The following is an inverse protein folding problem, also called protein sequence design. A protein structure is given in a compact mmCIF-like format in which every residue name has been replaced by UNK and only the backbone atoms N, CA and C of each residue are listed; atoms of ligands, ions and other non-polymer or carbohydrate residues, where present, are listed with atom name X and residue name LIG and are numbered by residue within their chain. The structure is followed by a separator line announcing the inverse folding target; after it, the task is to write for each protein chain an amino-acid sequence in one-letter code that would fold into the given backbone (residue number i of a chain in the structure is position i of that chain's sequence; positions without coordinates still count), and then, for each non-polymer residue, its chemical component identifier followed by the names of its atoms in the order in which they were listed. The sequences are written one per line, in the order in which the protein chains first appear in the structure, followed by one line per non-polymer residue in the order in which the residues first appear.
data_IF_244214511542
#
_entry.id   IF_244214511542
#
_cell.length_a   1.000
_cell.length_b   1.000
_cell.length_c   1.000
_cell.angle_alpha   90.00
_cell.angle_beta   90.00
_cell.angle_gamma   90.00
#
_symmetry.space_group_name_H-M   'P 1'
#
loop_
_entity.id
_entity.type
_entity.pdbx_description
1 polymer ?
#
# COMPACT_ATOMS: atom_id res chain seq x y z
N UNK A 1 35.18 -55.99 -27.49
CA UNK A 1 33.88 -56.86 -26.27
C UNK A 1 33.74 -55.70 -25.73
N UNK A 2 32.41 -55.09 -25.69
CA UNK A 2 30.92 -55.62 -26.36
C UNK A 2 30.30 -54.93 -26.80
N UNK A 3 29.05 -55.50 -28.17
CA UNK A 3 27.93 -55.35 -28.13
C UNK A 3 27.34 -54.68 -27.87
N UNK A 4 25.97 -53.87 -28.25
CA UNK A 4 24.58 -53.44 -28.13
C UNK A 4 23.80 -54.79 -28.38
N UNK A 5 22.83 -54.65 -27.34
CA UNK A 5 21.69 -55.94 -27.65
C UNK A 5 20.77 -55.25 -27.35
N UNK A 6 20.11 -55.22 -28.34
CA UNK A 6 18.46 -54.79 -28.41
C UNK A 6 17.24 -55.41 -27.61
N UNK A 7 16.17 -54.86 -26.89
CA UNK A 7 15.73 -55.62 -26.26
C UNK A 7 14.22 -55.21 -26.13
N UNK A 8 13.07 -55.06 -26.76
CA UNK A 8 11.85 -54.75 -26.42
C UNK A 8 11.38 -53.79 -25.85
N UNK A 9 10.79 -52.47 -26.35
CA UNK A 9 9.74 -52.00 -25.68
C UNK A 9 8.38 -52.54 -25.86
N UNK A 10 8.17 -52.91 -24.35
CA UNK A 10 7.30 -53.62 -24.03
C UNK A 10 6.57 -53.57 -22.86
N UNK A 11 5.02 -53.38 -22.83
CA UNK A 11 4.29 -52.75 -21.40
C UNK A 11 4.42 -53.58 -20.58
N UNK A 12 4.80 -52.93 -19.13
CA UNK A 12 4.82 -53.22 -17.93
C UNK A 12 4.80 -52.23 -16.87
N UNK A 13 3.77 -51.50 -17.03
CA UNK A 13 3.25 -50.12 -15.87
C UNK A 13 2.57 -51.74 -14.90
N UNK A 14 3.42 -52.44 -14.25
CA UNK A 14 2.95 -53.08 -12.90
C UNK A 14 1.86 -52.49 -12.34
N UNK A 15 0.47 -52.31 -12.29
CA UNK A 15 -0.09 -52.14 -11.38
C UNK A 15 0.15 -52.49 -10.18
N UNK A 16 0.77 -51.73 -9.21
CA UNK A 16 0.97 -51.65 -7.87
C UNK A 16 0.26 -51.29 -7.38
N UNK A 17 -0.71 -51.96 -6.79
CA UNK A 17 -2.25 -51.80 -6.36
C UNK A 17 -1.74 -51.25 -4.77
N UNK A 18 -1.67 -50.15 -4.48
CA UNK A 18 -1.61 -48.34 -3.63
C UNK A 18 -2.11 -49.23 -3.09
N UNK A 19 -2.14 -49.95 -1.90
CA UNK A 19 -2.88 -50.33 -0.61
C UNK A 19 -3.10 -48.52 0.22
N UNK A 20 -4.83 -48.01 0.13
CA UNK A 20 -5.08 -46.76 0.34
C UNK A 20 -4.74 -46.38 1.78
N UNK A 21 -4.30 -47.77 2.85
CA UNK A 21 -4.42 -47.86 4.09
C UNK A 21 -3.22 -47.12 4.89
N UNK A 22 -2.47 -46.61 4.70
CA UNK A 22 -1.78 -45.68 5.75
C UNK A 22 -1.31 -44.49 4.58
N UNK A 23 -1.84 -43.45 3.78
CA UNK A 23 -2.37 -42.07 3.94
C UNK A 23 -3.10 -41.89 5.33
N UNK A 24 -1.99 -40.88 6.40
CA UNK A 24 -2.41 -40.35 7.23
C UNK A 24 -3.34 -39.43 6.88
N UNK A 25 -4.78 -39.46 7.32
CA UNK A 25 -5.38 -38.46 7.43
C UNK A 25 -5.74 -37.56 8.35
N UNK A 26 -4.72 -35.94 7.63
CA UNK A 26 -4.91 -34.87 7.98
C UNK A 26 -5.94 -34.82 8.80
N UNK A 27 -6.06 -35.44 10.15
CA UNK A 27 -7.44 -34.79 11.32
C UNK A 27 -7.52 -33.61 11.29
N UNK A 28 -8.07 -32.39 10.09
CA UNK A 28 -8.13 -31.01 9.99
C UNK A 28 -9.84 -31.07 10.48
N UNK A 29 -10.24 -30.37 11.24
CA UNK A 29 -11.78 -30.18 11.35
C UNK A 29 -12.11 -28.83 9.98
N UNK A 30 -11.41 -29.30 8.99
CA UNK A 30 -12.11 -28.50 7.73
C UNK A 30 -13.32 -29.15 6.80
N UNK A 31 -14.15 -29.10 6.44
CA UNK A 31 -15.08 -29.28 5.58
C UNK A 31 -14.92 -29.30 4.37
N UNK A 32 -15.12 -30.29 3.38
CA UNK A 32 -14.41 -30.37 2.01
C UNK A 32 -14.89 -28.83 1.17
N UNK A 33 -16.07 -28.44 1.53
CA UNK A 33 -16.72 -26.93 1.13
C UNK A 33 -15.49 -26.00 1.33
N UNK A 34 -15.07 -25.96 2.73
CA UNK A 34 -13.55 -25.27 3.03
C UNK A 34 -12.54 -25.79 2.33
N UNK A 35 -12.37 -26.69 2.11
CA UNK A 35 -10.90 -27.44 1.30
C UNK A 35 -11.01 -26.50 -0.07
N UNK A 36 -12.24 -27.28 -0.82
CA UNK A 36 -12.50 -26.44 -2.13
C UNK A 36 -12.02 -24.56 -2.35
N UNK A 37 -13.22 -24.05 -1.32
CA UNK A 37 -12.68 -22.92 -1.51
C UNK A 37 -11.42 -22.16 -1.18
N UNK A 38 -10.53 -23.02 -0.32
CA UNK A 38 -9.14 -22.61 -0.42
C UNK A 38 -8.41 -22.98 -1.46
N UNK A 39 -8.67 -24.15 -2.39
CA UNK A 39 -7.85 -24.60 -3.36
C UNK A 39 -8.59 -23.60 -4.60
N UNK A 40 -9.72 -23.56 -4.33
CA UNK A 40 -10.44 -22.49 -5.64
C UNK A 40 -9.64 -21.26 -5.50
N UNK A 41 -9.20 -20.44 -4.25
CA UNK A 41 -8.58 -19.46 -4.11
C UNK A 41 -6.96 -19.15 -4.13
N UNK A 42 -6.36 -20.50 -4.38
CA UNK A 42 -5.00 -20.86 -4.69
C UNK A 42 -5.02 -20.60 -5.97
N UNK A 43 -6.35 -21.38 -6.67
CA UNK A 43 -6.08 -21.75 -8.07
C UNK A 43 -6.85 -20.80 -8.74
N UNK A 44 -7.24 -19.93 -8.61
CA UNK A 44 -8.18 -18.66 -8.74
C UNK A 44 -6.95 -17.81 -9.73
N UNK A 45 -7.31 -17.49 -11.38
CA UNK A 45 -6.09 -16.48 -12.19
C UNK A 45 -6.36 -15.46 -11.28
N UNK A 46 -4.97 -15.09 -11.05
CA UNK A 46 -4.26 -13.84 -11.07
C UNK A 46 -4.85 -12.85 -11.74
N UNK A 47 -5.58 -11.64 -11.81
CA UNK A 47 -5.71 -10.47 -12.90
C UNK A 47 -4.11 -10.48 -13.35
N UNK A 48 -4.66 -10.17 -15.10
CA UNK A 48 -3.33 -9.44 -15.74
C UNK A 48 -3.41 -8.08 -15.13
N UNK A 49 -2.82 -7.84 -14.95
CA UNK A 49 -2.00 -6.20 -14.71
C UNK A 49 -1.18 -6.05 -15.84
N UNK A 50 -1.65 -4.49 -16.49
CA UNK A 50 -0.57 -4.26 -17.60
C UNK A 50 -0.26 -2.59 -16.90
N UNK A 51 1.10 -2.22 -17.64
CA UNK A 51 1.49 -0.54 -17.07
C UNK A 51 0.59 0.35 -17.74
N UNK A 52 -0.86 0.06 -18.61
CA UNK A 52 -1.66 1.28 -18.97
C UNK A 52 -2.34 1.30 -17.60
N UNK A 53 -2.68 -0.03 -16.98
CA UNK A 53 -3.45 0.43 -15.59
C UNK A 53 -2.80 1.09 -14.59
N UNK A 54 -1.46 0.63 -14.58
CA UNK A 54 -0.91 1.74 -13.21
C UNK A 54 -0.15 2.82 -13.66
N UNK A 55 0.12 3.11 -15.03
CA UNK A 55 1.11 4.79 -15.44
C UNK A 55 -0.67 6.06 -16.13
N UNK A 56 0.06 7.28 -16.00
CA UNK A 56 -1.02 8.48 -17.17
C UNK A 56 -2.53 8.29 -15.75
N UNK A 57 -1.95 7.92 -14.94
CA UNK A 57 -3.42 8.03 -13.68
C UNK A 57 -3.19 9.54 -12.92
N UNK A 58 -4.82 10.52 -13.31
CA UNK A 58 -4.55 12.01 -12.56
C UNK A 58 -5.84 11.33 -10.68
N UNK A 59 -5.29 12.17 -10.09
CA UNK A 59 -6.41 12.35 -9.12
C UNK A 59 -7.46 12.43 -8.89
N UNK A 60 -8.40 13.05 -10.25
CA UNK A 60 -9.42 13.71 -10.67
C UNK A 60 -10.08 12.36 -10.69
N UNK A 61 -9.74 11.35 -10.88
CA UNK A 61 -10.35 9.71 -11.47
C UNK A 61 -10.28 8.85 -9.78
N UNK A 62 -10.12 9.83 -8.76
CA UNK A 62 -10.51 8.51 -7.64
C UNK A 62 -11.48 9.78 -7.09
N UNK A 63 -12.50 8.50 -6.08
CA UNK A 63 -13.75 9.44 -4.92
C UNK A 63 -13.76 8.38 -3.85
N UNK A 64 -13.61 8.87 -2.91
CA UNK A 64 -13.66 8.04 -1.57
C UNK A 64 -14.83 8.38 -1.04
N UNK A 65 -15.62 7.09 -0.51
CA UNK A 65 -17.00 6.99 0.34
C UNK A 65 -16.32 7.03 1.25
N UNK A 66 -15.55 7.74 2.12
CA UNK A 66 -15.10 7.72 3.60
C UNK A 66 -16.39 9.09 4.85
N UNK A 67 -16.51 8.55 5.67
CA UNK A 67 -17.43 9.70 6.91
C UNK A 67 -16.19 10.33 7.94
N UNK A 68 -16.01 11.46 7.35
CA UNK A 68 -14.97 12.32 7.92
C UNK A 68 -15.78 13.53 8.71
N UNK A 69 -16.64 13.02 9.14
CA UNK A 69 -17.73 14.62 10.13
C UNK A 69 -16.82 14.14 11.46
N UNK A 70 -16.33 12.92 11.71
CA UNK A 70 -15.53 12.75 13.02
C UNK A 70 -14.26 13.62 12.79
N UNK A 71 -13.74 14.06 12.05
CA UNK A 71 -12.28 14.61 11.41
C UNK A 71 -12.23 16.23 11.55
N UNK A 72 -13.30 16.67 11.26
CA UNK A 72 -13.34 18.62 11.99
C UNK A 72 -13.57 18.88 12.71
N UNK A 73 -13.83 18.45 13.86
CA UNK A 73 -13.00 18.91 14.76
C UNK A 73 -11.34 19.21 15.36
N UNK A 74 -10.66 17.87 14.71
CA UNK A 74 -9.23 17.62 15.13
C UNK A 74 -8.56 18.43 13.51
N UNK A 75 -9.27 18.76 12.77
CA UNK A 75 -8.62 19.30 10.91
C UNK A 75 -8.79 21.21 11.41
N UNK A 76 -9.80 21.65 12.32
CA UNK A 76 -10.09 22.48 12.92
C UNK A 76 -8.81 23.37 13.73
N UNK A 77 -7.84 22.34 14.17
CA UNK A 77 -7.09 22.64 14.97
C UNK A 77 -5.45 22.98 14.14
N UNK A 78 -5.98 22.03 12.83
CA UNK A 78 -4.73 22.53 11.88
C UNK A 78 -5.12 23.85 11.25
N UNK A 79 -5.70 24.87 12.05
CA UNK A 79 -5.90 26.06 11.20
C UNK A 79 -4.60 26.43 11.93
N UNK A 80 -4.04 27.52 11.16
CA UNK A 80 -2.88 28.47 11.10
C UNK A 80 -2.82 29.25 12.46
N UNK A 81 -3.81 29.72 12.87
CA UNK A 81 -4.27 30.30 13.73
C UNK A 81 -3.54 30.07 15.26
N UNK A 82 -4.10 28.96 15.39
CA UNK A 82 -4.87 27.84 16.33
C UNK A 82 -3.36 26.84 16.43
N UNK A 83 -2.46 26.55 15.26
CA UNK A 83 -1.47 25.84 15.36
C UNK A 83 -0.30 26.90 15.97
N UNK A 84 -0.16 28.13 15.58
CA UNK A 84 1.05 29.59 15.92
C UNK A 84 0.95 29.24 17.45
N UNK A 85 0.04 29.06 18.40
CA UNK A 85 -0.46 29.25 19.84
C UNK A 85 0.46 27.83 20.30
N UNK A 86 0.63 26.47 19.55
CA UNK A 86 1.11 25.57 20.20
C UNK A 86 2.33 25.39 20.35
N UNK A 87 2.87 24.68 21.15
CA UNK A 87 4.26 24.19 21.41
C UNK A 87 4.91 22.68 20.48
N UNK A 88 5.93 22.78 20.28
CA UNK A 88 5.99 21.65 19.72
C UNK A 88 5.66 20.37 19.95
N UNK A 89 5.75 20.09 21.12
CA UNK A 89 4.98 18.59 21.76
C UNK A 89 3.65 18.79 21.68
N UNK A 90 3.17 19.91 21.44
CA UNK A 90 1.39 19.90 21.25
C UNK A 90 1.38 19.83 19.91
N UNK A 91 2.30 19.92 19.23
CA UNK A 91 2.01 19.91 17.51
C UNK A 91 2.00 18.52 17.11
N UNK A 92 3.29 18.16 17.73
CA UNK A 92 3.17 16.28 17.59
C UNK A 92 2.36 15.63 18.03
N UNK A 93 1.61 15.85 19.51
CA UNK A 93 0.49 14.91 19.89
C UNK A 93 -0.45 15.41 18.77
N UNK A 94 -0.71 16.02 18.29
CA UNK A 94 -2.00 16.63 17.54
C UNK A 94 -1.73 15.77 16.17
N UNK A 95 -0.25 15.60 15.33
CA UNK A 95 -0.25 15.00 14.47
C UNK A 95 -0.40 13.45 14.45
N UNK A 96 -0.12 13.05 15.88
CA UNK A 96 -0.34 10.96 16.38
C UNK A 96 -1.82 11.30 16.53
N UNK A 97 -2.79 12.16 17.02
CA UNK A 97 -3.90 11.72 16.88
C UNK A 97 -4.19 12.08 15.52
N UNK A 98 -4.02 12.73 14.74
CA UNK A 98 -4.34 12.68 12.98
C UNK A 98 -3.68 11.17 12.51
N UNK A 99 -2.68 10.73 12.64
CA UNK A 99 -2.72 9.49 12.03
C UNK A 99 -3.23 8.42 12.93
N UNK A 100 -3.87 8.33 13.73
CA UNK A 100 -4.04 6.90 14.45
C UNK A 100 -6.01 7.65 13.47
N UNK A 101 -6.62 8.50 13.82
CA UNK A 101 -7.82 8.98 13.23
C UNK A 101 -7.56 8.59 11.44
N UNK A 102 -6.74 9.27 10.64
CA UNK A 102 -6.61 8.44 9.65
C UNK A 102 -6.43 7.24 9.39
N UNK A 103 -5.75 6.31 9.85
CA UNK A 103 -5.51 5.03 10.06
C UNK A 103 -6.74 4.48 9.98
N UNK A 104 -7.30 4.83 11.33
CA UNK A 104 -8.71 4.11 11.21
C UNK A 104 -9.57 4.32 10.40
N UNK A 105 -9.71 5.55 9.70
CA UNK A 105 -10.45 5.80 8.15
C UNK A 105 -9.87 4.30 7.24
N UNK A 106 -8.45 4.64 6.82
CA UNK A 106 -8.29 3.90 5.83
C UNK A 106 -8.51 2.31 6.36
N UNK A 107 -8.84 1.91 7.85
CA UNK A 107 -8.70 0.46 8.07
C UNK A 107 -7.13 0.00 8.24
N UNK A 108 -6.51 0.46 8.80
CA UNK A 108 -5.09 -0.15 8.74
C UNK A 108 -5.42 -1.39 9.69
N UNK A 109 -4.32 -2.27 9.42
CA UNK A 109 -4.08 -3.66 9.98
C UNK A 109 -3.07 -3.23 11.04
N UNK A 110 -1.96 -2.56 10.51
CA UNK A 110 -0.75 -1.90 11.24
C UNK A 110 -0.78 -0.25 10.94
N UNK A 111 -0.45 0.12 12.07
CA UNK A 111 -0.50 1.56 11.88
C UNK A 111 0.61 2.40 12.13
N UNK A 112 1.34 2.37 11.13
CA UNK A 112 3.19 3.13 10.94
C UNK A 112 3.62 3.97 12.27
N UNK A 113 4.85 3.52 12.85
CA UNK A 113 5.23 4.44 13.42
C UNK A 113 5.45 6.07 13.20
N UNK A 114 5.11 6.71 14.05
CA UNK A 114 6.07 8.35 13.46
C UNK A 114 7.13 8.59 14.11
N UNK A 115 7.86 9.17 12.98
CA UNK A 115 9.48 9.43 13.04
C UNK A 115 9.41 10.73 12.37
N UNK A 116 10.15 11.53 13.02
CA UNK A 116 10.87 12.82 13.17
C UNK A 116 12.03 12.98 12.56
N UNK A 117 12.61 13.76 11.40
CA UNK A 117 13.83 13.52 10.74
C UNK A 117 14.05 15.32 10.26
N UNK A 118 15.26 15.84 9.96
CA UNK A 118 15.83 16.46 9.34
C UNK A 118 16.01 16.88 8.28
N UNK A 119 15.61 17.80 7.38
CA UNK A 119 16.19 17.55 6.00
C UNK A 119 16.23 18.66 4.80
N UNK A 120 16.24 18.54 4.10
CA UNK A 120 15.79 19.85 2.87
C UNK A 120 14.77 20.08 2.95
N UNK A 121 13.62 21.71 3.03
CA UNK A 121 12.31 21.40 3.23
C UNK A 121 11.91 21.15 2.14
N UNK A 122 12.32 20.98 1.06
CA UNK A 122 11.59 20.17 -0.68
C UNK A 122 11.26 18.81 -0.09
N UNK A 123 11.59 18.14 1.05
CA UNK A 123 11.33 16.75 1.29
C UNK A 123 10.43 16.65 2.53
N UNK A 124 9.18 16.50 2.48
CA UNK A 124 8.31 16.69 3.36
C UNK A 124 7.99 15.60 3.98
N UNK A 125 8.03 14.32 3.72
CA UNK A 125 8.09 12.85 4.15
C UNK A 125 8.27 12.02 3.46
N UNK A 126 8.31 10.92 3.83
CA UNK A 126 7.79 9.14 3.37
C UNK A 126 7.52 8.21 4.01
N UNK A 127 6.84 7.55 3.60
CA UNK A 127 6.67 6.12 4.22
C UNK A 127 7.49 4.57 3.82
N UNK A 128 8.40 4.77 5.23
CA UNK A 128 9.09 3.53 5.11
C UNK A 128 8.76 2.57 5.14
N UNK A 129 8.22 1.75 3.81
CA UNK A 129 7.46 0.30 3.74
C UNK A 129 7.99 -0.66 4.17
N UNK A 130 9.01 -0.98 4.51
CA UNK A 130 10.12 -1.75 4.80
C UNK A 130 9.97 -2.20 6.24
N UNK A 131 9.94 -0.61 7.07
CA UNK A 131 9.78 -0.57 8.90
C UNK A 131 8.59 -0.38 9.33
N UNK A 132 7.48 -0.03 8.24
CA UNK A 132 6.49 -0.01 8.70
C UNK A 132 6.55 1.75 9.34
N UNK A 133 7.43 2.89 9.24
CA UNK A 133 7.46 4.05 9.55
C UNK A 133 7.06 4.83 8.67
N UNK A 134 5.78 5.90 8.84
CA UNK A 134 5.33 7.22 8.66
C UNK A 134 6.92 8.29 9.19
N UNK A 135 7.67 8.77 8.05
CA UNK A 135 8.42 9.85 8.33
C UNK A 135 8.00 10.80 8.02
N UNK A 136 8.15 11.95 9.12
CA UNK A 136 7.77 13.23 8.83
C UNK A 136 9.01 14.66 9.17
N UNK A 137 9.30 14.98 7.85
CA UNK A 137 10.12 16.12 8.33
C UNK A 137 9.96 17.49 9.04
N UNK A 138 10.99 17.73 10.22
CA UNK A 138 10.50 18.90 11.15
C UNK A 138 9.85 20.04 10.50
N UNK A 139 10.74 20.43 9.49
CA UNK A 139 10.11 21.82 8.47
C UNK A 139 8.91 21.51 8.15
N UNK A 140 7.92 20.60 8.14
CA UNK A 140 6.92 20.49 8.10
C UNK A 140 5.72 21.56 9.38
N UNK A 141 6.11 20.88 10.66
CA UNK A 141 5.65 21.23 11.69
C UNK A 141 5.41 23.11 11.73
N UNK A 142 5.73 23.38 11.06
CA UNK A 142 5.65 25.21 10.65
C UNK A 142 4.82 25.57 9.41
N UNK A 143 4.49 24.84 8.52
CA UNK A 143 3.01 24.57 7.57
C UNK A 143 1.89 24.04 7.86
N UNK A 144 1.11 23.92 8.84
CA UNK A 144 0.32 22.44 9.71
C UNK A 144 -0.90 22.25 8.14
N UNK A 145 -1.34 22.87 6.55
CA UNK A 145 -1.92 22.29 6.11
C UNK A 145 -0.79 21.64 4.77
N UNK A 146 0.04 21.76 4.94
CA UNK A 146 1.24 20.76 4.06
C UNK A 146 1.13 19.75 5.05
N UNK A 147 1.63 19.76 5.97
CA UNK A 147 1.77 18.51 7.32
C UNK A 147 0.62 17.63 7.02
N UNK A 148 -0.70 17.69 7.00
CA UNK A 148 -1.85 16.91 7.19
C UNK A 148 -1.70 16.52 5.80
N UNK A 149 -1.53 17.20 5.14
CA UNK A 149 -1.49 16.29 3.80
C UNK A 149 -0.36 15.28 3.37
N UNK A 150 0.44 16.10 3.80
CA UNK A 150 1.80 15.01 3.90
C UNK A 150 1.61 13.28 4.61
N UNK A 151 0.96 13.95 6.01
CA UNK A 151 0.50 13.00 6.73
C UNK A 151 -0.29 12.12 6.18
N UNK A 152 -1.89 12.22 5.36
CA UNK A 152 -2.41 11.67 4.42
C UNK A 152 -2.05 10.66 3.66
N UNK A 153 -1.34 11.53 2.65
CA UNK A 153 -0.52 11.21 1.12
C UNK A 153 0.22 9.64 1.55
N UNK A 154 0.98 10.13 2.98
CA UNK A 154 1.81 8.84 3.05
C UNK A 154 1.25 7.13 3.76
N UNK A 155 -0.10 8.04 4.61
CA UNK A 155 -0.78 6.80 5.39
C UNK A 155 -1.84 6.07 4.28
N UNK A 156 -1.59 6.66 2.93
CA UNK A 156 -2.50 6.41 1.85
C UNK A 156 -1.51 4.99 1.08
N UNK A 157 -0.25 5.39 1.00
CA UNK A 157 1.02 4.51 0.84
C UNK A 157 1.13 3.16 1.85
N UNK A 158 0.76 3.88 3.02
CA UNK A 158 0.88 2.62 4.33
C UNK A 158 -0.39 1.63 3.75
N UNK A 159 -1.56 1.68 3.66
CA UNK A 159 -2.91 1.33 3.14
C UNK A 159 -2.45 0.55 1.79
N UNK A 160 -1.90 1.19 0.62
CA UNK A 160 -1.78 0.23 -0.65
C UNK A 160 -0.42 -0.50 -0.40
N UNK A 161 0.19 -0.31 0.69
CA UNK A 161 1.74 -1.41 0.99
C UNK A 161 0.92 -2.88 1.64
N UNK A 162 -0.06 -2.46 2.37
CA UNK A 162 -0.40 -3.83 3.09
C UNK A 162 -1.76 -4.23 2.57
N UNK A 163 -2.41 -3.66 0.96
CA UNK A 163 -3.53 -4.16 0.16
C UNK A 163 -2.12 -5.34 -0.50
N UNK A 164 -1.15 -4.25 -1.21
CA UNK A 164 -0.26 -5.22 -1.79
C UNK A 164 0.24 -6.60 -1.26
N UNK A 165 0.16 -6.49 0.20
CA UNK A 165 1.27 -7.82 0.79
C UNK A 165 0.29 -8.83 0.66
N UNK A 166 -1.23 -8.66 0.77
CA UNK A 166 -1.86 -10.29 0.44
C UNK A 166 -3.13 -9.11 0.08
N UNK A 167 -3.37 -9.45 -1.49
CA UNK A 167 -4.04 -8.98 -2.64
C UNK A 167 -5.22 -9.62 -2.64
N UNK A 168 -6.08 -8.95 -2.65
CA UNK A 168 -7.82 -9.90 -2.45
C UNK A 168 -8.81 -9.53 -3.68
N UNK A 169 -8.78 -7.93 -4.65
CA UNK A 169 -9.15 -7.17 -5.26
C UNK A 169 -8.09 -6.62 -6.17
N UNK A 170 -8.89 -6.89 -8.10
CA UNK A 170 -8.17 -6.39 -8.86
C UNK A 170 -7.37 -4.89 -8.49
N UNK A 171 -7.69 -4.07 -7.58
CA UNK A 171 -7.21 -2.80 -7.30
C UNK A 171 -5.73 -3.23 -6.58
N UNK A 172 -6.07 -3.99 -5.35
CA UNK A 172 -4.91 -4.49 -4.28
C UNK A 172 -3.48 -5.08 -5.56
N UNK A 173 -4.02 -5.99 -6.55
CA UNK A 173 -3.07 -6.67 -7.80
C UNK A 173 -2.41 -5.08 -8.31
N UNK A 174 -2.64 -3.82 -8.64
CA UNK A 174 -2.55 -3.21 -9.22
C UNK A 174 -1.45 -2.18 -8.20
N UNK A 175 -2.14 -1.82 -7.29
CA UNK A 175 -0.93 -1.68 -6.22
C UNK A 175 0.30 -2.83 -5.96
N UNK A 176 0.33 -4.00 -6.09
CA UNK A 176 1.25 -4.87 -5.74
C UNK A 176 2.05 -4.61 -7.38
N UNK A 177 1.23 -4.59 -8.49
CA UNK A 177 1.99 -4.25 -9.31
C UNK A 177 2.90 -2.87 -9.72
N UNK A 178 2.25 -2.07 -9.48
CA UNK A 178 2.60 -0.61 -9.54
C UNK A 178 4.17 -0.18 -8.58
N UNK A 179 3.86 -0.86 -7.19
CA UNK A 179 4.95 -0.97 -6.18
C UNK A 179 6.15 -1.74 -6.65
N UNK A 180 5.93 -2.96 -6.95
CA UNK A 180 6.77 -4.07 -8.03
C UNK A 180 7.52 -3.15 -9.11
N UNK A 181 7.03 -2.03 -9.76
CA UNK A 181 7.89 -1.24 -10.75
C UNK A 181 7.68 -0.31 -10.30
N UNK A 182 7.76 0.78 -9.10
CA UNK A 182 7.77 1.64 -8.50
C UNK A 182 8.74 2.86 -9.75
N UNK A 183 8.23 3.84 -10.25
CA UNK A 183 9.32 5.05 -10.78
C UNK A 183 9.15 5.87 -10.08
N UNK A 184 10.61 6.10 -9.65
CA UNK A 184 10.95 7.11 -8.75
C UNK A 184 11.68 8.40 -9.64
N UNK A 185 11.34 9.19 -8.93
CA UNK A 185 12.10 10.93 -9.70
C UNK A 185 13.74 10.88 -9.70
N UNK A 186 15.02 11.10 -10.35
CA UNK A 186 15.81 10.66 -10.30
C UNK A 186 16.63 12.57 -10.82
N UNK A 187 17.78 12.48 -9.93
CA UNK A 187 17.80 13.94 -9.86
C UNK A 187 19.06 14.00 -10.50
N UNK A 188 19.84 14.76 -11.41
CA UNK A 188 20.88 15.03 -12.28
C UNK A 188 21.76 15.55 -11.47
N UNK A 189 23.29 15.81 -11.56
CA UNK A 189 23.93 16.42 -10.59
C UNK A 189 24.16 17.69 -11.11
N UNK A 190 22.79 18.81 -12.19
CA UNK A 190 22.99 19.89 -12.49
C UNK A 190 21.81 20.12 -11.67
N UNK A 191 20.69 19.35 -10.71
CA UNK A 191 19.70 19.48 -10.42
C UNK A 191 18.64 19.63 -11.57
N UNK A 192 18.82 19.06 -12.72
CA UNK A 192 17.53 18.23 -12.91
C UNK A 192 16.89 17.07 -12.91
N UNK A 193 15.73 17.01 -12.69
CA UNK A 193 14.57 16.23 -12.62
C UNK A 193 14.06 15.75 -13.76
N UNK A 194 14.39 14.14 -13.43
CA UNK A 194 14.07 13.30 -14.46
C UNK A 194 12.74 12.39 -14.24
N UNK A 195 11.98 11.81 -15.02
CA UNK A 195 10.82 11.27 -14.60
C UNK A 195 10.06 11.18 -13.57
N UNK A 196 9.61 12.42 -13.40
CA UNK A 196 9.00 13.28 -12.39
C UNK A 196 7.44 13.19 -12.86
N UNK A 197 7.19 13.20 -14.43
CA UNK A 197 5.68 13.17 -14.90
C UNK A 197 5.39 11.76 -14.84
N UNK A 198 6.50 10.76 -15.00
CA UNK A 198 5.90 9.48 -14.86
C UNK A 198 5.79 9.06 -13.49
N UNK A 199 6.62 9.41 -12.53
CA UNK A 199 6.56 9.62 -10.91
C UNK A 199 5.29 9.91 -10.49
N UNK A 200 4.60 10.78 -10.73
CA UNK A 200 3.62 11.97 -10.34
C UNK A 200 2.37 10.95 -11.04
N UNK A 201 2.02 10.77 -12.37
CA UNK A 201 0.90 10.02 -12.79
C UNK A 201 1.21 8.72 -12.79
N UNK A 202 1.62 8.04 -11.58
CA UNK A 202 1.70 6.37 -11.25
C UNK A 202 0.33 6.39 -10.25
N UNK A 203 0.00 5.04 -10.71
CA UNK A 203 -1.33 5.21 -9.92
C UNK A 203 -1.30 5.69 -8.43
N UNK A 204 -0.42 4.43 -7.69
CA UNK A 204 -0.07 4.46 -6.22
C UNK A 204 -0.04 5.99 -5.78
N UNK A 205 0.51 6.94 -6.34
CA UNK A 205 1.25 8.48 -5.80
C UNK A 205 -0.04 9.73 -6.64
N UNK A 206 -0.85 9.37 -7.34
CA UNK A 206 -1.99 9.98 -7.76
C UNK A 206 -3.17 9.93 -6.57
N UNK A 207 -3.32 8.58 -6.69
CA UNK A 207 -4.42 8.05 -5.73
C UNK A 207 -4.11 8.62 -4.01
N UNK A 208 -2.96 8.53 -3.67
CA UNK A 208 -1.81 8.93 -2.58
C UNK A 208 -2.32 10.67 -2.02
N UNK A 209 -2.48 11.13 -3.40
CA UNK A 209 -2.57 12.80 -3.49
C UNK A 209 -4.11 13.21 -3.84
N UNK A 210 -5.30 11.95 -4.51
CA UNK A 210 -6.02 12.12 -4.32
C UNK A 210 -6.55 12.00 -2.89
N UNK A 211 -6.77 11.55 -2.20
CA UNK A 211 -6.65 10.81 -1.04
C UNK A 211 -6.19 12.15 0.22
N UNK A 212 -5.17 12.49 0.28
CA UNK A 212 -4.62 13.69 0.92
C UNK A 212 -5.70 14.88 0.46
N UNK A 213 -6.01 15.14 -0.22
CA UNK A 213 -6.73 16.21 -0.86
C UNK A 213 -7.97 16.39 0.04
N UNK A 214 -8.60 15.20 0.22
CA UNK A 214 -10.05 15.28 1.03
C UNK A 214 -9.73 15.88 2.67
N UNK A 215 -8.21 15.99 2.82
CA UNK A 215 -7.82 16.65 4.21
C UNK A 215 -7.50 18.11 4.15
N UNK A 216 -7.10 18.57 2.60
CA UNK A 216 -7.02 19.96 2.17
C UNK A 216 -8.50 20.57 2.57
N UNK A 217 -8.64 22.06 3.33
CA UNK A 217 -9.55 22.21 3.57
C UNK A 217 -10.58 22.45 2.18
N UNK A 218 -10.61 22.49 1.36
CA UNK A 218 -11.78 22.61 0.48
C UNK A 218 -12.79 21.55 0.22
N UNK A 219 -12.63 20.44 0.64
CA UNK A 219 -13.73 19.39 0.80
C UNK A 219 -14.71 19.14 1.91
N UNK A 220 -13.88 19.53 2.92
CA UNK A 220 -14.30 19.79 3.85
C UNK A 220 -15.42 20.49 4.58
N UNK A 221 -16.07 21.64 3.82
CA UNK A 221 -17.10 22.30 4.15
C UNK A 221 -17.65 22.46 3.03
N UNK A 222 -18.14 21.02 2.51
CA UNK A 222 -19.27 20.42 1.50
C UNK A 222 -20.74 19.67 2.70
#
# INVERSE_FOLDING_TARGET
MFKFGEGALGDEIKDTEISFSEVPMFNTDISPEEAMSFWDKQFESVPEISMKDILNRSEDEFSFDYDLSNMKELMDKFDNSKWADLSEDERMDLVEQAVSKIADILGLNEIPEVMYFEDDPSNCGYYYSGLNILGINVCELSDPKELINTVAHELRHAYQEQRAMDPETEMDYKYLTNLSNYISPLFTENGDCILFTDYQDQLVEAEARAFANLFSGEEMVA
#
